data_IF_486029996094
#
_entry.id   IF_486029996094
#
_cell.length_a   1.000
_cell.length_b   1.000
_cell.length_c   1.000
_cell.angle_alpha   90.00
_cell.angle_beta   90.00
_cell.angle_gamma   90.00
#
_symmetry.space_group_name_H-M   'P 1'
#
loop_
_entity.id
_entity.type
_entity.pdbx_description
1 polymer ?
#
# COMPACT_ATOMS: atom_id res chain seq x y z
N UNK A 1 3.24 -25.48 -2.89
CA UNK A 1 2.51 -24.13 -3.24
C UNK A 1 3.30 -23.61 -3.74
N UNK A 2 3.42 -22.74 -5.46
CA UNK A 2 4.45 -21.78 -5.68
C UNK A 2 3.83 -20.19 -5.44
N UNK A 3 4.74 -19.88 -5.36
CA UNK A 3 4.28 -18.46 -5.56
C UNK A 3 4.28 -17.11 -6.55
N UNK A 4 3.35 -17.17 -7.25
CA UNK A 4 4.20 -16.64 -8.74
C UNK A 4 3.72 -14.97 -8.13
N UNK A 5 2.83 -14.70 -7.18
CA UNK A 5 2.80 -13.12 -6.98
C UNK A 5 2.80 -13.08 -5.40
N UNK A 6 2.81 -11.50 -4.84
CA UNK A 6 2.97 -11.32 -3.62
C UNK A 6 1.92 -11.90 -2.97
N UNK A 7 0.75 -11.58 -3.92
CA UNK A 7 -0.39 -11.95 -3.27
C UNK A 7 -0.78 -13.24 -2.37
N UNK A 8 0.08 -14.19 -2.87
CA UNK A 8 0.50 -15.72 -2.93
C UNK A 8 0.88 -15.84 -1.02
N UNK A 9 1.70 -15.06 -0.92
CA UNK A 9 2.34 -14.96 -0.08
C UNK A 9 1.32 -14.79 1.13
N UNK A 10 1.22 -15.57 2.53
CA UNK A 10 0.21 -15.84 3.14
C UNK A 10 0.77 -14.01 4.67
N UNK A 11 1.94 -13.95 4.30
CA UNK A 11 2.13 -12.66 5.31
C UNK A 11 2.27 -11.69 4.58
N UNK A 12 1.86 -11.76 3.17
CA UNK A 12 1.26 -10.43 2.57
C UNK A 12 -0.67 -10.10 3.24
N UNK A 13 -1.15 -11.43 2.94
CA UNK A 13 -2.51 -11.28 3.33
C UNK A 13 -2.84 -11.28 4.62
N UNK A 14 -1.97 -11.28 5.76
CA UNK A 14 -2.20 -10.87 6.98
C UNK A 14 -1.87 -9.70 7.32
N UNK A 15 -0.66 -9.17 6.75
CA UNK A 15 -0.49 -7.76 6.39
C UNK A 15 -1.73 -6.98 6.34
N UNK A 16 -1.92 -7.24 4.84
CA UNK A 16 -3.37 -6.86 4.68
C UNK A 16 -4.57 -6.79 5.56
N UNK A 17 -5.07 -7.85 6.04
CA UNK A 17 -5.76 -7.77 7.20
C UNK A 17 -5.81 -6.92 8.62
N UNK A 18 -4.22 -6.49 8.88
CA UNK A 18 -3.66 -5.92 10.11
C UNK A 18 -4.11 -4.56 9.56
N UNK A 19 -3.71 -3.83 8.37
CA UNK A 19 -3.60 -3.14 7.81
C UNK A 19 -5.30 -2.02 7.96
N UNK A 20 -6.25 -3.32 7.66
CA UNK A 20 -7.91 -2.79 7.53
C UNK A 20 -8.35 -2.93 8.86
N UNK A 21 -7.75 -3.71 10.09
CA UNK A 21 -7.66 -3.15 11.20
C UNK A 21 -7.68 -2.11 11.74
N UNK A 22 -6.25 -1.78 11.44
CA UNK A 22 -6.05 -0.17 12.47
C UNK A 22 -6.82 0.55 11.53
N UNK A 23 -6.85 0.81 10.17
CA UNK A 23 -7.79 1.52 9.73
C UNK A 23 -9.40 1.82 10.50
N UNK A 24 -9.99 0.61 10.65
CA UNK A 24 -10.97 0.77 11.23
C UNK A 24 -11.00 0.90 12.72
N UNK A 25 -10.02 0.80 13.31
CA UNK A 25 -9.59 1.06 15.13
C UNK A 25 -9.02 2.34 15.02
N UNK A 26 -8.28 3.42 14.10
CA UNK A 26 -8.12 4.85 13.96
C UNK A 26 -8.96 5.43 13.44
N UNK A 27 -9.92 4.85 12.59
CA UNK A 27 -11.37 5.85 12.24
C UNK A 27 -12.60 6.15 13.39
N UNK A 28 -12.15 5.26 14.75
CA UNK A 28 -13.04 5.78 16.03
C UNK A 28 -12.54 6.97 16.72
N UNK A 29 -13.38 7.28 17.26
CA UNK A 29 -13.57 8.64 18.36
C UNK A 29 -13.25 7.71 19.55
N UNK A 30 -12.05 8.00 20.39
CA UNK A 30 -11.40 9.26 20.29
C UNK A 30 -10.08 8.97 19.20
N UNK A 31 -9.58 8.29 18.60
CA UNK A 31 -8.43 7.87 17.85
C UNK A 31 -8.37 8.63 16.83
N UNK A 32 -9.78 8.62 15.86
CA UNK A 32 -9.33 9.74 14.80
C UNK A 32 -9.30 10.78 14.92
N UNK A 33 -9.46 11.59 16.31
CA UNK A 33 -9.01 13.31 16.37
C UNK A 33 -7.24 13.51 16.88
N UNK A 34 -6.69 12.58 17.49
CA UNK A 34 -5.28 12.14 17.33
C UNK A 34 -5.12 12.20 16.05
N UNK A 35 -4.34 13.44 14.85
CA UNK A 35 -4.18 13.20 13.73
C UNK A 35 -2.21 12.73 13.50
N UNK A 36 -1.61 13.17 14.85
CA UNK A 36 -0.70 12.48 15.03
C UNK A 36 -0.38 11.01 15.29
N UNK A 37 -0.58 10.64 16.17
CA UNK A 37 -0.57 8.92 16.28
C UNK A 37 -1.25 8.22 15.19
N UNK A 38 -2.52 8.66 14.77
CA UNK A 38 -3.12 8.04 13.41
C UNK A 38 -2.36 8.06 12.59
N UNK A 39 -2.07 8.97 12.08
CA UNK A 39 -0.92 9.15 10.95
C UNK A 39 0.04 8.39 10.76
N UNK A 40 0.75 8.07 12.08
CA UNK A 40 1.71 7.15 12.24
C UNK A 40 1.39 5.81 12.23
N UNK A 41 0.69 5.37 12.91
CA UNK A 41 0.38 3.84 13.01
C UNK A 41 0.01 3.35 11.45
N UNK A 42 -1.06 4.47 10.38
CA UNK A 42 -1.13 4.09 9.19
C UNK A 42 0.01 4.11 8.50
N UNK A 43 0.90 5.02 8.54
CA UNK A 43 2.05 5.21 7.46
C UNK A 43 2.87 3.11 7.61
N UNK A 44 3.23 3.12 9.58
CA UNK A 44 3.88 2.13 9.59
C UNK A 44 2.82 0.83 8.90
N UNK A 45 1.56 0.82 9.41
CA UNK A 45 0.84 -0.57 8.94
C UNK A 45 0.99 -0.92 7.69
N UNK A 46 0.89 0.29 6.68
CA UNK A 46 1.25 0.48 5.47
C UNK A 46 1.95 -0.16 4.46
N UNK A 47 3.64 0.08 5.50
CA UNK A 47 5.03 -0.41 5.53
C UNK A 47 5.04 -1.28 5.65
N UNK A 48 4.43 -2.36 6.63
CA UNK A 48 4.17 -3.87 6.37
C UNK A 48 4.23 -4.12 5.31
N UNK A 49 2.64 -3.84 4.83
CA UNK A 49 2.43 -4.68 3.74
C UNK A 49 2.99 -4.40 2.59
N UNK A 50 3.29 -2.68 2.00
CA UNK A 50 3.80 -2.60 0.99
C UNK A 50 5.70 -3.38 0.72
N UNK A 51 6.26 -3.21 2.17
CA UNK A 51 7.89 -4.09 1.77
C UNK A 51 7.87 -5.40 1.35
N UNK A 52 6.70 -5.69 2.31
CA UNK A 52 6.61 -7.47 1.66
C UNK A 52 6.31 -7.59 0.12
N UNK A 53 5.21 -6.24 -0.51
CA UNK A 53 5.44 -6.71 -2.26
C UNK A 53 6.45 -6.30 -2.30
N UNK A 54 6.87 -5.21 -2.34
CA UNK A 54 8.70 -4.19 -3.07
C UNK A 54 9.56 -5.81 -3.20
N UNK A 55 9.58 -6.02 -1.80
CA UNK A 55 10.76 -7.37 -1.50
C UNK A 55 10.41 -8.86 -2.45
N UNK A 56 9.24 -8.82 -2.61
CA UNK A 56 8.69 -9.65 -3.61
C UNK A 56 9.39 -9.48 -5.09
N UNK A 57 9.01 -8.21 -5.53
CA UNK A 57 9.89 -7.90 -6.79
C UNK A 57 11.38 -7.92 -7.02
N UNK A 58 11.76 -8.02 -6.17
CA UNK A 58 13.58 -8.19 -5.32
C UNK A 58 14.02 -9.61 -6.52
N UNK A 59 15.30 -9.27 -7.47
CA UNK A 59 15.31 -10.45 -7.99
C UNK A 59 16.19 -11.61 -7.20
N UNK A 60 16.72 -11.38 -6.02
CA UNK A 60 17.29 -12.26 -5.08
C UNK A 60 16.65 -12.84 -3.53
N UNK A 61 16.77 -14.12 -3.07
CA UNK A 61 16.40 -13.73 -1.89
C UNK A 61 17.04 -13.19 -0.75
N UNK A 62 17.99 -12.54 -0.88
CA UNK A 62 19.12 -11.67 -0.01
C UNK A 62 18.31 -10.64 -0.24
N UNK A 63 18.18 -9.95 -1.20
CA UNK A 63 17.37 -8.56 -1.05
C UNK A 63 15.91 -8.33 -0.55
N UNK A 64 15.25 -9.83 -0.96
CA UNK A 64 14.06 -10.03 -0.25
C UNK A 64 14.06 -10.09 1.02
N UNK A 65 14.92 -10.41 1.68
CA UNK A 65 15.53 -10.73 3.09
C UNK A 65 15.30 -9.18 3.65
N UNK A 66 16.02 -8.63 3.13
CA UNK A 66 16.35 -6.85 3.68
C UNK A 66 14.89 -6.33 3.95
N UNK A 67 14.24 -6.29 2.63
CA UNK A 67 13.04 -6.17 2.58
C UNK A 67 11.66 -6.72 3.60
N UNK A 68 11.62 -7.97 4.15
CA UNK A 68 11.17 -8.12 4.65
C UNK A 68 11.67 -7.66 6.67
N UNK A 69 12.48 -7.54 6.51
CA UNK A 69 13.89 -6.87 7.79
C UNK A 69 13.05 -5.64 7.60
N UNK A 70 12.52 -4.52 6.83
CA UNK A 70 11.70 -3.48 6.74
C UNK A 70 10.49 -3.80 7.17
N UNK A 71 9.85 -4.48 6.90
CA UNK A 71 8.11 -4.83 7.26
C UNK A 71 8.51 -5.62 8.79
N UNK A 72 9.57 -5.99 9.33
CA UNK A 72 9.40 -6.47 10.78
C UNK A 72 10.02 -5.20 11.63
N UNK A 73 10.37 -3.68 11.14
CA UNK A 73 10.46 -2.91 11.83
C UNK A 73 9.35 -2.09 11.70
N UNK A 74 8.97 -1.75 10.84
CA UNK A 74 7.50 -1.50 10.46
C UNK A 74 6.64 -2.11 11.65
N UNK A 75 6.71 -3.55 11.67
CA UNK A 75 5.81 -3.96 12.70
C UNK A 75 6.06 -3.68 14.26
N UNK A 76 7.24 -3.00 14.69
CA UNK A 76 7.06 -2.88 16.15
C UNK A 76 7.17 -1.53 15.89
N UNK A 77 7.02 -1.00 15.51
CA UNK A 77 6.13 0.73 15.36
C UNK A 77 4.79 0.25 15.08
N UNK A 78 4.17 -0.61 14.88
CA UNK A 78 2.84 -0.77 15.08
C UNK A 78 2.55 -1.29 16.15
N UNK A 79 3.10 -2.03 17.02
CA UNK A 79 3.08 -2.37 18.39
C UNK A 79 3.12 -1.41 19.16
N UNK A 80 4.23 -0.52 19.12
CA UNK A 80 4.81 0.48 20.10
C UNK A 80 3.72 1.45 20.17
N UNK A 81 2.71 1.78 18.78
CA UNK A 81 2.08 2.62 18.95
C UNK A 81 0.32 1.89 19.11
N UNK A 82 0.72 1.00 19.14
CA UNK A 82 -0.97 0.14 19.60
C UNK A 82 -0.93 0.25 21.32
N UNK A 83 0.10 0.03 22.06
CA UNK A 83 0.35 0.10 23.49
C UNK A 83 -0.22 1.63 23.90
N UNK A 84 0.26 2.64 23.18
CA UNK A 84 0.06 4.14 22.99
C UNK A 84 -1.56 4.61 22.94
N UNK A 85 -2.19 3.62 22.06
CA UNK A 85 -3.61 3.83 21.95
C UNK A 85 -3.88 3.48 23.31
N UNK A 86 -3.82 2.47 23.80
CA UNK A 86 -4.09 1.46 24.63
C UNK A 86 -4.10 2.67 26.19
N UNK A 87 -2.99 2.66 26.65
CA UNK A 87 -2.49 3.70 27.48
C UNK A 87 -3.16 5.40 27.54
N UNK A 88 -3.48 5.68 26.37
CA UNK A 88 -4.45 7.03 26.05
C UNK A 88 -5.57 6.72 25.84
N UNK A 89 -6.43 5.59 25.85
CA UNK A 89 -7.47 5.17 25.71
C UNK A 89 -8.24 5.23 24.56
N UNK A 90 -7.45 5.25 23.57
CA UNK A 90 -8.45 5.44 22.65
C UNK A 90 -8.66 4.07 22.02
N UNK A 91 -8.29 2.94 21.70
CA UNK A 91 -8.98 1.85 22.03
C UNK A 91 -9.12 1.03 23.45
N UNK A 92 -10.36 0.07 23.66
CA UNK A 92 -10.25 -0.66 24.69
C UNK A 92 -9.51 -1.88 24.92
N UNK A 93 -9.42 -2.51 25.82
CA UNK A 93 -8.56 -4.21 26.35
C UNK A 93 -8.96 -4.80 25.29
N UNK A 94 -10.26 -4.91 24.42
CA UNK A 94 -10.95 -5.44 23.85
C UNK A 94 -10.12 -5.49 22.16
N UNK A 95 -10.26 -4.33 21.85
CA UNK A 95 -9.70 -3.93 20.31
C UNK A 95 -8.40 -4.34 20.30
N UNK A 96 -7.29 -3.73 21.56
CA UNK A 96 -6.07 -3.90 22.28
C UNK A 96 -5.80 -5.21 21.58
N UNK A 97 -6.47 -5.92 22.12
CA UNK A 97 -6.31 -7.97 21.75
C UNK A 97 -6.03 -8.09 20.22
N UNK A 98 -7.13 -7.83 20.09
CA UNK A 98 -7.25 -8.17 18.55
C UNK A 98 -6.31 -7.56 17.47
N UNK A 99 -6.35 -6.50 17.88
CA UNK A 99 -5.02 -5.91 17.19
C UNK A 99 -3.63 -6.38 17.74
N UNK A 100 -3.51 -6.82 18.09
CA UNK A 100 -1.97 -7.32 18.66
C UNK A 100 -1.94 -8.71 18.86
N UNK A 101 -3.07 -9.42 18.73
CA UNK A 101 -3.12 -10.87 18.02
C UNK A 101 -3.03 -10.93 16.50
N UNK A 102 -3.56 -10.09 15.61
CA UNK A 102 -2.91 -9.73 14.13
C UNK A 102 -1.63 -9.66 14.26
N UNK A 103 -1.40 -8.37 14.65
CA UNK A 103 0.09 -7.99 14.75
C UNK A 103 1.05 -9.06 14.94
N UNK A 104 1.05 -9.97 15.96
CA UNK A 104 1.78 -10.77 16.58
C UNK A 104 1.70 -12.37 15.39
N UNK A 105 0.42 -12.25 15.13
CA UNK A 105 0.50 -13.16 13.62
C UNK A 105 1.38 -12.82 12.32
N UNK A 106 1.07 -11.38 11.62
CA UNK A 106 2.64 -11.22 10.84
C UNK A 106 3.58 -11.20 11.50
N UNK A 107 3.97 -10.72 12.57
CA UNK A 107 5.58 -10.22 12.41
C UNK A 107 6.04 -11.94 13.08
N UNK A 108 5.11 -12.92 13.13
CA UNK A 108 5.65 -14.70 13.26
C UNK A 108 5.60 -15.04 12.02
N UNK A 109 5.06 -14.69 11.04
CA UNK A 109 5.08 -15.30 9.57
C UNK A 109 6.18 -14.67 8.58
N UNK A 110 6.36 -13.31 9.14
CA UNK A 110 7.61 -12.46 8.61
C UNK A 110 8.99 -13.35 9.05
N UNK A 111 9.01 -13.49 10.04
CA UNK A 111 10.27 -14.13 10.91
C UNK A 111 10.85 -15.56 10.19
N UNK A 112 9.21 -16.40 10.35
CA UNK A 112 9.04 -17.63 9.75
C UNK A 112 9.53 -17.49 8.33
N UNK A 113 9.34 -16.70 7.56
CA UNK A 113 9.74 -16.20 6.11
C UNK A 113 11.00 -15.78 5.69
N UNK A 114 11.61 -15.18 6.91
CA UNK A 114 12.94 -14.74 7.03
C UNK A 114 14.04 -16.01 6.83
N UNK A 115 13.54 -16.96 7.69
CA UNK A 115 14.14 -17.82 8.25
C UNK A 115 13.93 -19.44 7.17
N UNK A 116 13.38 -19.38 6.08
CA UNK A 116 13.07 -20.18 5.12
C UNK A 116 13.68 -19.56 4.29
N UNK A 117 13.79 -18.29 4.13
CA UNK A 117 14.41 -17.46 2.24
C UNK A 117 16.10 -17.41 3.28
N UNK A 118 16.35 -17.83 4.48
CA UNK A 118 18.25 -18.11 4.67
C UNK A 118 18.77 -19.07 4.44
N UNK A 119 17.61 -20.07 5.02
CA UNK A 119 17.94 -21.65 4.41
C UNK A 119 17.79 -22.24 2.92
N UNK A 120 17.03 -21.37 2.36
CA UNK A 120 16.92 -21.66 0.54
C UNK A 120 17.85 -21.89 -0.06
N UNK A 121 18.39 -22.42 -1.02
CA UNK A 121 19.28 -22.19 -2.32
C UNK A 121 19.19 -21.15 -3.65
N UNK A 122 19.44 -19.70 -3.44
CA UNK A 122 18.88 -18.78 -4.43
C UNK A 122 18.45 -19.72 -5.62
N UNK A 123 17.13 -19.55 -5.32
CA UNK A 123 16.51 -19.73 -6.71
C UNK A 123 16.75 -18.75 -8.06
N UNK A 124 17.41 -19.37 -8.93
CA UNK A 124 17.76 -18.59 -10.19
C UNK A 124 16.48 -18.21 -11.10
N UNK A 125 15.74 -18.94 -10.73
CA UNK A 125 14.27 -18.85 -11.39
C UNK A 125 12.72 -17.65 -10.78
N UNK A 126 13.31 -16.79 -10.40
CA UNK A 126 11.72 -16.03 -10.14
C UNK A 126 11.32 -15.37 -11.76
N UNK A 127 10.19 -15.54 -12.30
CA UNK A 127 9.52 -14.85 -13.44
C UNK A 127 9.83 -13.38 -13.59
N UNK A 128 10.91 -13.02 -14.50
CA UNK A 128 10.76 -11.73 -14.80
C UNK A 128 9.85 -11.62 -15.80
N UNK A 129 8.91 -10.81 -14.88
CA UNK A 129 7.84 -9.71 -15.92
C UNK A 129 7.23 -9.14 -15.49
N UNK A 130 7.27 -7.66 -15.35
CA UNK A 130 6.69 -6.18 -15.03
C UNK A 130 6.60 -5.92 -16.39
N UNK A 131 5.60 -5.89 -17.82
CA UNK A 131 4.89 -5.07 -18.50
C UNK A 131 4.71 -3.88 -18.24
N UNK A 132 5.23 -2.35 -18.56
CA UNK A 132 4.62 -1.40 -18.66
C UNK A 132 3.37 -1.46 -18.68
N UNK A 133 2.23 -0.93 -17.47
CA UNK A 133 0.92 -0.68 -18.59
C UNK A 133 0.82 0.26 -19.66
N UNK A 134 0.55 0.03 -20.43
CA UNK A 134 0.46 0.78 -21.66
C UNK A 134 -0.68 1.96 -21.62
N UNK A 135 0.43 2.95 -21.82
CA UNK A 135 -0.10 4.28 -22.05
C UNK A 135 -1.23 4.14 -23.93
N UNK A 136 -2.24 4.49 -23.51
CA UNK A 136 -3.40 4.33 -24.29
C UNK A 136 -2.91 5.34 -25.40
N UNK A 137 -2.22 4.97 -26.32
CA UNK A 137 -2.03 6.14 -27.63
C UNK A 137 -3.30 6.08 -28.57
N UNK A 138 -4.05 7.29 -27.86
CA UNK A 138 -4.80 7.55 -29.12
C UNK A 138 -4.54 7.67 -30.05
N UNK A 139 -4.73 6.73 -31.04
CA UNK A 139 -4.68 7.15 -32.70
C UNK A 139 -6.33 7.51 -33.32
N UNK A 140 -6.13 8.20 -33.74
CA UNK A 140 -7.42 8.79 -34.82
C UNK A 140 -6.48 9.04 -35.97
N UNK A 141 -6.71 8.25 -36.86
CA UNK A 141 -6.53 8.21 -38.45
C UNK A 141 -7.78 8.90 -39.37
N UNK A 142 -7.31 9.94 -39.89
CA UNK A 142 -7.49 10.68 -41.15
C UNK A 142 -8.85 10.19 -42.10
N UNK A 143 -9.74 11.66 -42.28
CA UNK A 143 -10.34 11.69 -43.48
C UNK A 143 -10.63 13.28 -43.63
N UNK A 144 -10.52 13.64 -45.18
CA UNK A 144 -10.67 15.33 -45.43
C UNK A 144 -10.64 14.28 -47.02
N UNK A 145 -11.09 15.08 -47.59
CA UNK A 145 -12.00 16.66 -47.34
C UNK A 145 -13.45 16.85 -48.03
N UNK A 146 -13.77 17.80 -48.17
CA UNK A 146 -14.47 18.91 -49.26
C UNK A 146 -15.61 20.00 -48.79
N UNK A 147 -14.81 21.00 -49.22
CA UNK A 147 -15.54 22.24 -49.59
C UNK A 147 -17.47 23.25 -49.41
N UNK A 148 -17.43 24.05 -48.23
CA UNK A 148 -17.89 24.93 -49.24
C UNK A 148 -18.04 26.15 -48.44
N UNK A 149 -17.91 27.67 -48.85
CA UNK A 149 -17.99 28.63 -48.11
C UNK A 149 -19.49 29.46 -48.17
N UNK A 150 -19.77 30.34 -47.72
CA UNK A 150 -19.59 31.10 -46.19
C UNK A 150 -21.34 31.60 -45.95
N UNK A 151 -21.14 32.17 -44.77
CA UNK A 151 -22.04 33.31 -44.37
C UNK A 151 -21.90 33.92 -42.95
N UNK A 152 -21.20 34.97 -42.87
CA UNK A 152 -21.87 36.60 -41.65
C UNK A 152 -23.12 36.05 -40.66
N UNK A 153 -22.89 36.79 -39.62
CA UNK A 153 -23.46 37.39 -38.56
C UNK A 153 -22.81 37.51 -37.09
N UNK A 154 -22.09 38.88 -37.33
CA UNK A 154 -21.84 39.03 -35.16
C UNK A 154 -23.20 39.76 -34.60
N UNK A 155 -23.36 40.27 -33.80
CA UNK A 155 -22.39 40.44 -32.74
C UNK A 155 -22.22 40.77 -31.20
N UNK A 156 -21.33 40.37 -29.89
CA UNK A 156 -21.57 40.86 -28.82
C UNK A 156 -21.88 39.94 -27.75
N UNK A 157 -21.62 40.18 -26.10
CA UNK A 157 -21.17 41.00 -25.02
C UNK A 157 -20.47 40.36 -23.51
N UNK A 158 -19.07 41.31 -23.70
CA UNK A 158 -19.18 41.47 -22.45
C UNK A 158 -18.82 40.22 -21.18
N UNK A 159 -17.81 40.06 -20.28
CA UNK A 159 -17.31 39.69 -19.21
C UNK A 159 -16.48 38.99 -18.86
N UNK A 160 -15.50 39.23 -17.95
CA UNK A 160 -14.83 39.61 -16.79
C UNK A 160 -14.93 39.12 -15.78
N UNK A 161 -13.87 38.49 -15.23
CA UNK A 161 -13.37 38.12 -13.41
C UNK A 161 -12.14 37.38 -13.23
N UNK A 162 -10.79 38.01 -13.15
CA UNK A 162 -10.15 38.01 -12.44
C UNK A 162 -10.08 37.29 -11.04
N UNK A 163 -8.87 36.50 -11.24
CA UNK A 163 -8.54 35.90 -10.35
C UNK A 163 -8.17 36.07 -8.78
N UNK A 164 -8.32 35.30 -7.71
CA UNK A 164 -7.45 35.07 -6.53
C UNK A 164 -7.22 33.96 -6.27
#
# INVERSE_FOLDING_TARGET
MRIERFEDIEAWKEARALVRMVYEATNKAPFKNDRGLRDQIQRAVISVMSNIAEGFVSQTNKEFIVFLGYSLRSTAEVQSQLYAALDLHYVDDHTFNLLMGQYGKVARMLQGFIRYLKTSKPSINKPVNHQPTNQQTINQQTSKPSTNKPVNHQPTNKGGLHAI
#
